data_IF_392094236200
#
_entry.id   IF_392094236200
#
_cell.length_a   1.000
_cell.length_b   1.000
_cell.length_c   1.000
_cell.angle_alpha   90.00
_cell.angle_beta   90.00
_cell.angle_gamma   90.00
#
_symmetry.space_group_name_H-M   'P 1'
#
loop_
_entity.id
_entity.type
_entity.pdbx_description
1 polymer ?
#
# COMPACT_ATOMS: atom_id res chain seq x y z
N UNK A 1 -21.55 -7.54 9.37
CA UNK A 1 -20.77 -7.81 9.93
C UNK A 1 -19.63 -7.15 10.16
N UNK A 2 -19.11 -6.10 10.69
CA UNK A 2 -17.94 -5.41 11.06
C UNK A 2 -16.79 -6.55 10.95
N UNK A 3 -16.15 -6.32 9.50
CA UNK A 3 -14.69 -6.73 9.44
C UNK A 3 -13.95 -6.53 10.82
N UNK A 4 -13.62 -6.86 11.40
CA UNK A 4 -12.82 -6.13 12.87
C UNK A 4 -12.08 -5.90 11.85
N UNK A 5 -11.48 -4.25 12.72
CA UNK A 5 -11.01 -3.12 11.99
C UNK A 5 -9.21 -3.30 12.48
N UNK A 6 -8.39 -4.49 12.29
CA UNK A 6 -7.17 -4.37 12.62
C UNK A 6 -6.69 -6.08 12.19
N UNK A 7 -5.74 -5.89 11.47
CA UNK A 7 -5.00 -6.82 10.64
C UNK A 7 -3.98 -7.21 12.40
N UNK A 8 -4.74 -8.95 12.67
CA UNK A 8 -4.00 -9.22 13.69
C UNK A 8 -2.81 -10.32 13.16
N UNK A 9 -1.80 -9.02 13.56
CA UNK A 9 -0.24 -9.22 13.26
C UNK A 9 0.11 -10.70 14.02
N UNK A 10 0.10 -10.76 15.53
CA UNK A 10 0.78 -12.26 15.89
C UNK A 10 0.46 -12.94 15.22
N UNK A 11 -1.54 -13.17 15.03
CA UNK A 11 -2.00 -14.40 14.45
C UNK A 11 -1.25 -14.73 13.15
N UNK A 12 -0.84 -13.91 12.44
CA UNK A 12 -0.62 -13.95 10.87
C UNK A 12 1.12 -14.34 10.81
N UNK A 13 1.47 -14.07 11.91
CA UNK A 13 2.96 -14.30 12.08
C UNK A 13 3.45 -15.68 12.90
N UNK A 14 2.46 -16.05 14.06
CA UNK A 14 2.53 -17.16 14.55
C UNK A 14 2.94 -18.41 13.53
N UNK A 15 3.56 -19.41 13.64
CA UNK A 15 3.79 -20.70 12.90
C UNK A 15 2.14 -21.18 12.61
N UNK A 16 2.43 -21.97 11.84
CA UNK A 16 0.66 -23.06 11.42
C UNK A 16 0.84 -24.18 12.56
N UNK A 17 -0.14 -23.73 12.47
CA UNK A 17 -0.38 -25.51 13.61
C UNK A 17 -0.20 -26.83 13.11
N UNK A 18 0.62 -27.90 13.31
CA UNK A 18 0.96 -29.17 12.80
C UNK A 18 2.88 -29.50 12.99
N UNK A 19 2.76 -30.39 12.29
CA UNK A 19 4.79 -30.19 11.97
C UNK A 19 5.36 -29.41 11.25
N UNK A 20 4.69 -29.02 10.28
CA UNK A 20 5.05 -27.67 9.67
C UNK A 20 4.72 -26.22 9.73
N UNK A 21 5.81 -25.76 10.66
CA UNK A 21 5.67 -24.23 10.80
C UNK A 21 5.58 -23.31 9.98
N UNK A 22 6.13 -23.33 8.53
CA UNK A 22 6.25 -22.53 7.34
C UNK A 22 4.49 -23.02 6.93
N UNK A 23 4.08 -24.50 6.67
CA UNK A 23 3.22 -24.46 6.43
C UNK A 23 3.48 -25.25 5.22
N UNK A 24 2.87 -25.79 3.89
CA UNK A 24 2.87 -26.74 2.87
C UNK A 24 2.96 -25.64 1.58
N UNK A 25 3.43 -25.51 0.57
CA UNK A 25 3.16 -24.66 -0.58
C UNK A 25 2.16 -24.36 -0.96
N UNK A 26 1.75 -23.31 -1.12
CA UNK A 26 0.43 -22.32 -1.31
C UNK A 26 -0.36 -23.37 -2.48
N UNK A 27 -1.85 -23.44 -1.70
CA UNK A 27 -2.60 -24.44 -2.24
C UNK A 27 -2.74 -24.28 -3.87
N UNK A 28 -3.06 -25.11 -4.44
CA UNK A 28 -3.46 -24.93 -6.03
C UNK A 28 -4.62 -23.64 -6.04
N UNK A 29 -4.63 -22.63 -7.06
CA UNK A 29 -5.93 -21.82 -7.42
C UNK A 29 -5.74 -20.70 -6.84
N UNK A 30 -4.96 -20.65 -5.43
CA UNK A 30 -4.83 -19.57 -4.67
C UNK A 30 -4.83 -18.04 -4.91
N UNK A 31 -3.42 -18.78 -5.93
CA UNK A 31 -2.49 -17.07 -6.81
C UNK A 31 -3.81 -16.56 -7.89
N UNK A 32 -4.61 -17.88 -7.94
CA UNK A 32 -5.25 -17.51 -9.62
C UNK A 32 -6.65 -16.59 -9.08
N UNK A 33 -7.43 -17.45 -8.01
CA UNK A 33 -8.52 -16.54 -6.97
C UNK A 33 -8.38 -14.79 -6.97
N UNK A 34 -6.56 -14.79 -5.96
CA UNK A 34 -6.32 -13.59 -5.65
C UNK A 34 -5.92 -12.33 -6.48
N UNK A 35 -5.48 -12.84 -8.24
CA UNK A 35 -5.47 -12.26 -9.23
C UNK A 35 -6.86 -12.12 -10.05
N UNK A 36 -7.49 -12.84 -10.04
CA UNK A 36 -9.42 -12.65 -10.33
C UNK A 36 -9.62 -11.93 -9.81
N UNK A 37 -9.71 -11.82 -8.20
CA UNK A 37 -10.25 -11.02 -7.36
C UNK A 37 -9.58 -9.69 -7.26
N UNK A 38 -8.63 -9.29 -8.09
CA UNK A 38 -7.34 -8.44 -7.69
C UNK A 38 -7.81 -7.47 -9.09
N UNK A 39 -8.97 -8.04 -10.16
CA UNK A 39 -9.21 -7.36 -11.81
C UNK A 39 -9.75 -6.58 -11.02
N UNK A 40 -10.11 -5.00 -11.78
CA UNK A 40 -11.56 -4.41 -11.81
C UNK A 40 -11.60 -4.04 -13.40
N UNK A 41 -12.73 -4.23 -13.97
CA UNK A 41 -13.43 -4.14 -14.97
C UNK A 41 -14.07 -2.68 -15.29
N UNK A 42 -13.65 -1.78 -15.49
CA UNK A 42 -13.38 -0.49 -15.80
C UNK A 42 -13.90 -0.50 -17.46
N UNK A 43 -15.74 -0.56 -18.04
CA UNK A 43 -16.09 -0.31 -19.49
C UNK A 43 -15.75 1.61 -19.58
N UNK A 44 -15.51 2.35 -18.81
CA UNK A 44 -15.36 3.54 -19.15
C UNK A 44 -14.01 3.69 -19.73
N UNK A 45 -12.72 2.74 -19.27
CA UNK A 45 -11.44 2.50 -19.50
C UNK A 45 -11.26 2.00 -21.04
N UNK A 46 -12.40 2.00 -22.14
CA UNK A 46 -12.41 1.07 -23.19
C UNK A 46 -12.73 2.60 -24.24
N UNK A 47 -12.46 1.87 -25.56
CA UNK A 47 -13.51 3.08 -26.44
C UNK A 47 -14.66 2.52 -26.29
N UNK A 48 -15.66 3.80 -26.61
CA UNK A 48 -16.75 3.43 -26.83
C UNK A 48 -17.45 2.16 -27.82
N UNK A 49 -16.54 2.35 -28.77
CA UNK A 49 -17.36 1.34 -30.32
C UNK A 49 -15.98 0.16 -29.91
N UNK A 50 -15.23 -0.20 -29.10
CA UNK A 50 -14.38 -1.28 -29.11
C UNK A 50 -15.55 -2.59 -28.81
N UNK A 51 -15.35 -4.04 -29.65
CA UNK A 51 -15.81 -5.05 -29.49
C UNK A 51 -15.49 -5.57 -28.07
N UNK A 52 -14.84 -5.39 -27.42
CA UNK A 52 -14.96 -6.42 -26.55
C UNK A 52 -14.78 -5.45 -24.95
N UNK A 53 -15.13 -4.36 -25.31
CA UNK A 53 -15.97 -3.55 -23.93
C UNK A 53 -16.90 -4.05 -23.32
N UNK A 54 -16.63 -4.38 -21.92
CA UNK A 54 -17.58 -5.01 -21.07
C UNK A 54 -18.72 -4.18 -20.68
N UNK A 55 -19.71 -4.62 -20.59
CA UNK A 55 -21.09 -4.40 -20.11
C UNK A 55 -21.35 -3.81 -18.75
N UNK A 56 -20.73 -4.20 -18.32
CA UNK A 56 -20.92 -4.29 -16.97
C UNK A 56 -19.16 -3.71 -15.90
N UNK A 57 -19.25 -2.85 -14.89
CA UNK A 57 -18.54 -2.51 -14.52
C UNK A 57 -18.11 -3.45 -12.86
N UNK A 58 -17.09 -4.34 -13.18
CA UNK A 58 -16.93 -5.43 -11.86
C UNK A 58 -15.42 -4.31 -10.97
N UNK A 59 -16.17 -4.03 -9.58
CA UNK A 59 -14.93 -4.00 -9.00
C UNK A 59 -14.03 -4.71 -8.43
N UNK A 60 -12.61 -4.70 -8.30
CA UNK A 60 -11.74 -5.83 -7.31
C UNK A 60 -12.39 -5.83 -6.26
N UNK A 61 -12.13 -6.83 -5.58
CA UNK A 61 -12.60 -7.55 -4.06
C UNK A 61 -11.33 -7.56 -3.28
N UNK A 62 -11.07 -6.21 -2.85
CA UNK A 62 -9.91 -6.01 -1.84
C UNK A 62 -10.25 -7.00 -0.59
N UNK A 63 -11.13 -6.69 -0.41
CA UNK A 63 -12.28 -7.40 1.22
C UNK A 63 -12.11 -9.28 1.13
N UNK A 64 -12.02 -9.65 -0.18
CA UNK A 64 -11.41 -11.06 -0.47
C UNK A 64 -10.48 -11.34 -0.13
N UNK A 65 -9.55 -10.42 -0.78
CA UNK A 65 -7.89 -10.58 -0.80
C UNK A 65 -7.71 -10.61 0.83
N UNK A 66 -8.00 -9.50 1.49
CA UNK A 66 -7.63 -10.00 2.57
C UNK A 66 -7.97 -10.71 3.71
N UNK A 67 -9.05 -11.29 3.20
CA UNK A 67 -9.58 -13.29 4.19
C UNK A 67 -8.97 -14.19 3.62
N UNK A 68 -8.71 -14.28 2.14
CA UNK A 68 -8.43 -14.85 1.40
C UNK A 68 -6.55 -15.95 1.86
N UNK A 69 -6.12 -14.37 2.20
CA UNK A 69 -4.46 -14.35 2.30
C UNK A 69 -4.36 -14.33 3.82
N UNK A 70 -5.21 -13.74 4.57
CA UNK A 70 -5.59 -13.91 6.09
C UNK A 70 -5.63 -15.62 6.30
N UNK A 71 -6.69 -16.19 5.22
CA UNK A 71 -6.66 -18.10 5.51
C UNK A 71 -5.63 -18.43 5.22
N UNK A 72 -4.74 -18.14 4.15
CA UNK A 72 -3.40 -18.51 3.56
C UNK A 72 -2.51 -18.63 4.79
N UNK A 73 -2.10 -17.49 5.24
CA UNK A 73 -1.14 -17.37 6.10
C UNK A 73 -1.08 -17.79 7.68
N UNK A 74 -2.48 -17.75 8.35
CA UNK A 74 -2.67 -18.21 9.44
C UNK A 74 -3.29 -19.85 9.55
N UNK A 75 -3.07 -20.76 8.22
CA UNK A 75 -3.95 -22.09 7.65
C UNK A 75 -2.77 -22.73 7.07
N UNK A 76 -2.44 -22.28 6.10
CA UNK A 76 -1.98 -23.18 4.64
C UNK A 76 -0.41 -23.03 4.44
N UNK A 77 -0.04 -21.17 4.40
CA UNK A 77 0.84 -20.88 3.79
C UNK A 77 1.96 -19.92 4.15
N UNK A 78 2.92 -19.80 4.66
CA UNK A 78 3.76 -18.42 4.96
C UNK A 78 4.31 -17.38 3.64
N UNK A 79 3.36 -17.37 2.82
CA UNK A 79 3.89 -17.03 1.14
C UNK A 79 3.93 -15.59 0.97
N UNK A 80 5.03 -14.77 0.67
CA UNK A 80 5.01 -13.54 0.59
C UNK A 80 4.57 -13.15 -0.53
N UNK A 81 4.25 -13.78 -1.51
CA UNK A 81 3.28 -13.55 -2.56
C UNK A 81 1.80 -12.88 -2.15
N UNK A 82 1.41 -13.82 -1.62
CA UNK A 82 0.04 -13.60 -0.84
C UNK A 82 0.00 -12.54 0.27
N UNK A 83 0.96 -12.06 0.76
CA UNK A 83 1.32 -11.16 2.20
C UNK A 83 1.64 -9.90 0.54
N UNK A 84 2.53 -9.92 0.08
CA UNK A 84 2.51 -8.22 -0.90
C UNK A 84 0.70 -8.12 -1.63
N UNK A 85 0.12 -9.07 -2.04
CA UNK A 85 -1.40 -8.79 -2.54
C UNK A 85 -2.16 -7.93 -1.29
N UNK A 86 -1.86 -8.79 -0.26
CA UNK A 86 -2.73 -8.48 0.93
C UNK A 86 -2.21 -6.94 1.72
N UNK A 87 -0.74 -6.16 1.16
CA UNK A 87 -0.50 -5.30 1.27
C UNK A 87 -0.99 -4.35 0.25
N UNK A 88 -1.13 -4.52 -0.84
CA UNK A 88 -2.13 -3.41 -2.10
C UNK A 88 -3.18 -3.63 -1.78
N UNK A 89 -4.33 -4.55 -1.09
CA UNK A 89 -6.10 -4.97 -0.93
C UNK A 89 -5.69 -3.79 0.30
N UNK A 90 -5.35 -3.96 1.59
CA UNK A 90 -5.01 -3.25 3.04
C UNK A 90 -5.20 -1.51 2.76
N UNK A 91 -4.02 -1.53 1.61
CA UNK A 91 -3.67 -0.05 1.05
C UNK A 91 -5.10 0.53 0.20
N UNK A 92 -6.07 -0.02 -0.30
CA UNK A 92 -7.15 0.22 -0.89
C UNK A 92 -7.96 0.36 -0.20
N UNK A 93 -8.04 -0.53 0.85
CA UNK A 93 -9.02 -0.37 1.88
C UNK A 93 -9.10 0.75 2.60
N UNK A 94 -8.01 1.28 2.89
CA UNK A 94 -7.52 2.27 4.33
C UNK A 94 -6.41 2.96 4.57
N UNK A 95 -5.73 3.24 3.00
CA UNK A 95 -5.31 4.30 2.96
C UNK A 95 -3.62 3.86 3.53
N UNK A 96 -3.49 5.14 4.02
CA UNK A 96 -2.13 5.21 4.67
C UNK A 96 -2.13 4.16 6.24
N UNK A 97 -2.78 4.19 6.73
CA UNK A 97 -2.78 3.04 7.52
C UNK A 97 -3.18 1.32 6.94
N UNK A 98 -4.27 1.48 5.75
CA UNK A 98 -3.77 -0.19 5.87
C UNK A 98 -2.29 -0.66 4.79
N UNK A 99 -1.44 0.51 4.36
CA UNK A 99 -0.28 0.78 3.97
C UNK A 99 0.60 0.19 5.21
N UNK A 100 0.56 0.85 6.19
CA UNK A 100 1.51 0.58 7.30
C UNK A 100 1.12 -0.82 7.88
N UNK A 101 -0.01 -1.07 8.55
CA UNK A 101 -0.19 -2.55 8.87
C UNK A 101 0.57 -3.23 7.62
N UNK A 102 0.09 -3.63 6.14
CA UNK A 102 0.54 -4.61 5.17
C UNK A 102 1.97 -4.57 5.42
N UNK A 103 2.92 -3.32 5.77
CA UNK A 103 4.41 -3.37 5.58
C UNK A 103 4.72 -4.13 7.03
N UNK A 104 3.87 -3.72 8.15
CA UNK A 104 4.27 -4.50 9.26
C UNK A 104 4.25 -5.73 9.00
N UNK A 105 3.19 -6.17 8.78
CA UNK A 105 3.42 -8.06 7.90
C UNK A 105 4.21 -8.32 7.24
N UNK A 106 4.56 -7.52 6.32
CA UNK A 106 5.73 -7.92 5.50
C UNK A 106 7.61 -7.77 6.53
N UNK A 107 7.41 -6.83 7.27
CA UNK A 107 8.52 -6.31 8.04
C UNK A 107 8.46 -7.80 8.86
N UNK A 108 7.70 -7.62 9.78
CA UNK A 108 7.34 -9.60 10.39
C UNK A 108 7.59 -10.59 10.07
N UNK A 109 7.20 -10.66 9.11
CA UNK A 109 7.72 -12.20 8.01
C UNK A 109 8.95 -11.91 7.42
N UNK A 110 9.62 -11.64 7.15
CA UNK A 110 10.66 -11.17 7.25
C UNK A 110 11.54 -11.66 8.77
N UNK A 111 11.52 -10.97 9.40
CA UNK A 111 11.98 -10.86 10.84
C UNK A 111 11.71 -12.05 11.42
N UNK A 112 10.39 -12.93 12.01
CA UNK A 112 10.07 -13.51 12.42
C UNK A 112 9.93 -15.00 11.93
N UNK A 113 9.92 -14.95 10.29
CA UNK A 113 9.36 -16.13 9.52
C UNK A 113 10.58 -16.57 8.21
N UNK A 114 11.31 -16.07 8.34
CA UNK A 114 12.77 -16.50 7.18
C UNK A 114 12.70 -17.45 6.67
N UNK A 115 12.75 -18.29 7.59
CA UNK A 115 13.64 -19.67 7.62
C UNK A 115 12.43 -20.49 7.03
N UNK A 116 11.29 -19.86 7.49
CA UNK A 116 9.64 -20.79 7.02
C UNK A 116 8.94 -19.81 5.86
N UNK A 117 9.60 -19.27 5.48
CA UNK A 117 8.74 -18.39 4.27
C UNK A 117 8.66 -19.43 3.03
N UNK A 118 7.57 -19.11 1.94
CA UNK A 118 7.33 -19.79 0.37
C UNK A 118 7.56 -18.57 0.00
N UNK A 119 7.94 -18.51 -1.45
CA UNK A 119 9.12 -19.59 -1.65
C UNK A 119 10.09 -19.88 -1.05
N UNK A 120 10.52 -21.34 -0.77
CA UNK A 120 11.02 -22.05 -0.32
C UNK A 120 12.59 -22.44 -1.05
N UNK A 121 13.57 -21.61 -0.33
CA UNK A 121 14.96 -21.58 -1.12
C UNK A 121 15.63 -22.56 -0.94
N UNK A 122 16.45 -23.88 -0.85
CA UNK A 122 17.20 -24.91 -0.98
C UNK A 122 18.47 -24.14 -1.25
N UNK A 123 18.47 -23.40 -2.39
CA UNK A 123 20.26 -23.50 -2.96
C UNK A 123 20.00 -21.52 -2.84
N UNK A 124 21.26 -21.24 -1.86
CA UNK A 124 21.70 -19.66 -1.95
C UNK A 124 21.75 -18.93 -2.99
N UNK A 125 22.08 -19.75 -4.24
CA UNK A 125 21.86 -19.08 -5.76
C UNK A 125 20.39 -18.81 -6.42
N UNK A 126 19.43 -19.36 -5.01
CA UNK A 126 17.92 -18.94 -6.12
C UNK A 126 17.50 -17.91 -4.76
N UNK A 127 17.73 -17.33 -3.95
CA UNK A 127 17.81 -16.49 -3.22
C UNK A 127 16.42 -15.37 -3.40
N UNK A 128 17.33 -14.88 -4.78
CA UNK A 128 16.28 -13.71 -5.61
C UNK A 128 14.88 -14.09 -5.74
N UNK A 129 14.18 -15.12 -5.17
CA UNK A 129 13.12 -15.51 -5.83
C UNK A 129 12.20 -14.91 -4.89
N UNK A 130 12.95 -14.46 -3.53
CA UNK A 130 12.58 -13.94 -2.04
C UNK A 130 12.41 -12.52 -2.62
N UNK A 131 12.91 -11.57 -3.45
CA UNK A 131 13.23 -10.54 -3.46
C UNK A 131 11.82 -10.28 -4.57
N UNK A 132 11.23 -11.13 -5.72
CA UNK A 132 9.90 -10.75 -6.20
C UNK A 132 8.56 -9.88 -5.77
N UNK A 133 8.19 -10.36 -5.03
CA UNK A 133 7.25 -9.77 -4.05
C UNK A 133 7.37 -8.24 -3.75
N UNK A 134 8.57 -7.54 -3.59
CA UNK A 134 8.88 -6.83 -2.87
C UNK A 134 9.01 -5.43 -4.49
N UNK A 135 9.53 -6.58 -5.43
CA UNK A 135 9.96 -5.85 -6.82
C UNK A 135 8.54 -5.57 -7.46
N UNK A 136 7.84 -6.63 -7.38
CA UNK A 136 6.03 -6.34 -7.87
C UNK A 136 5.69 -5.33 -7.15
N UNK A 137 6.04 -5.31 -6.00
CA UNK A 137 5.13 -3.66 -5.01
C UNK A 137 6.08 -2.58 -5.94
N UNK A 138 7.44 -2.49 -5.90
CA UNK A 138 7.69 -1.50 -5.97
C UNK A 138 7.87 -0.87 -7.71
N UNK A 139 7.60 -1.99 -8.44
CA UNK A 139 7.38 -1.28 -9.80
C UNK A 139 6.28 -0.19 -9.98
N UNK A 140 6.29 0.75 -10.52
CA UNK A 140 5.72 1.64 -11.44
C UNK A 140 5.04 1.20 -12.33
N UNK A 141 5.37 0.61 -12.99
CA UNK A 141 4.60 0.62 -14.71
C UNK A 141 4.08 -0.86 -15.11
N UNK A 142 4.24 -1.80 -14.35
CA UNK A 142 3.83 -3.21 -14.45
C UNK A 142 3.92 -3.75 -12.31
N UNK A 143 3.28 -5.06 -12.68
CA UNK A 143 3.30 -5.64 -11.05
C UNK A 143 1.83 -5.10 -10.48
N UNK A 144 1.88 -4.33 -9.49
CA UNK A 144 0.93 -3.82 -8.57
C UNK A 144 0.37 -2.45 -9.15
N UNK A 145 1.37 -1.86 -9.79
CA UNK A 145 1.49 -0.25 -9.81
C UNK A 145 1.41 0.28 -8.76
N UNK A 146 2.14 -0.60 -7.61
CA UNK A 146 1.78 0.04 -6.06
C UNK A 146 2.06 1.69 -5.65
N UNK A 147 3.16 2.33 -6.25
CA UNK A 147 3.31 3.87 -5.96
C UNK A 147 2.45 4.45 -6.41
N UNK A 148 2.10 4.23 -7.67
CA UNK A 148 0.67 4.80 -7.89
C UNK A 148 -0.77 5.34 -6.96
N UNK A 149 -0.71 3.93 -6.47
CA UNK A 149 -1.60 3.52 -5.10
C UNK A 149 -1.42 4.06 -4.29
N UNK A 150 -0.32 4.12 -3.72
CA UNK A 150 0.50 5.00 -2.51
C UNK A 150 -0.18 6.80 -2.65
N UNK A 151 0.13 7.15 -3.86
CA UNK A 151 0.55 8.92 -4.19
C UNK A 151 -1.00 8.63 -4.97
N UNK A 152 -1.86 8.12 -4.76
CA UNK A 152 -3.04 8.33 -4.86
C UNK A 152 -4.21 8.04 -3.41
N UNK A 153 -3.75 7.87 -2.36
CA UNK A 153 -4.11 7.96 -0.84
C UNK A 153 -4.59 8.79 -0.73
N UNK A 154 -5.85 9.27 -0.41
CA UNK A 154 -6.38 10.43 0.11
C UNK A 154 -5.64 11.49 1.37
N UNK A 155 -4.94 12.85 0.93
CA UNK A 155 -4.55 13.75 1.43
C UNK A 155 -5.39 14.60 1.82
N UNK A 156 -6.15 15.10 0.89
CA UNK A 156 -7.52 16.07 1.24
C UNK A 156 -8.71 15.69 1.16
N UNK A 157 -9.87 15.88 2.02
CA UNK A 157 -11.28 15.13 1.89
C UNK A 157 -11.78 15.89 0.85
N UNK A 158 -12.84 15.14 0.59
CA UNK A 158 -13.76 15.71 -0.33
C UNK A 158 -14.71 16.86 0.25
N UNK A 159 -14.91 17.49 -0.95
CA UNK A 159 -15.94 18.50 -0.37
C UNK A 159 -17.27 17.83 -1.61
N UNK A 160 -18.19 18.97 -1.10
CA UNK A 160 -19.45 18.67 -2.25
C UNK A 160 -19.43 19.22 -3.76
N UNK A 161 -17.98 20.35 -4.14
CA UNK A 161 -17.70 20.54 -5.11
C UNK A 161 -16.62 19.86 -5.93
N UNK A 162 -15.54 19.67 -5.10
CA UNK A 162 -14.42 18.62 -5.21
C UNK A 162 -14.32 17.42 -4.72
N UNK A 163 -13.63 16.84 -5.30
CA UNK A 163 -13.56 15.43 -5.12
C UNK A 163 -12.01 15.03 -4.11
N UNK A 164 -11.69 14.29 -3.33
CA UNK A 164 -10.89 13.76 -2.28
C UNK A 164 -9.71 14.17 -3.13
N UNK A 165 -8.17 14.57 -2.26
CA UNK A 165 -6.99 15.11 -3.30
C UNK A 165 -5.78 14.05 -2.85
N UNK A 166 -5.15 13.00 -3.72
CA UNK A 166 -4.21 12.58 -3.20
C UNK A 166 -2.57 13.60 -3.93
N UNK A 167 -1.65 12.78 -3.32
CA UNK A 167 -0.19 13.79 -3.99
C UNK A 167 -0.21 13.60 -5.49
N UNK A 168 -0.62 12.71 -6.20
CA UNK A 168 -0.64 12.53 -7.69
C UNK A 168 -1.37 13.36 -8.22
N UNK A 169 -3.27 13.49 -7.80
CA UNK A 169 -4.01 14.58 -8.13
C UNK A 169 -3.33 16.06 -8.32
N UNK A 170 -2.86 16.25 -6.82
CA UNK A 170 -2.45 17.30 -6.37
C UNK A 170 -1.11 17.89 -7.48
N UNK A 171 -0.30 17.06 -8.21
CA UNK A 171 1.09 17.13 -8.89
C UNK A 171 0.29 17.56 -9.96
N UNK A 172 -0.71 16.68 -10.62
CA UNK A 172 -1.30 16.82 -12.03
C UNK A 172 -1.71 18.38 -12.22
N UNK A 173 -2.29 18.87 -11.05
CA UNK A 173 -3.22 19.71 -10.87
C UNK A 173 -1.98 21.13 -11.14
N UNK A 174 -0.77 20.98 -10.63
CA UNK A 174 0.01 22.03 -10.37
C UNK A 174 0.92 21.79 -11.98
N UNK A 175 0.80 20.93 -12.82
CA UNK A 175 1.24 20.85 -14.11
C UNK A 175 0.49 21.82 -15.15
N UNK A 176 -0.86 21.58 -14.56
CA UNK A 176 -2.06 22.35 -15.90
C UNK A 176 -1.87 23.79 -15.64
N UNK A 177 -1.53 24.12 -16.61
CA UNK A 177 -1.53 25.89 -15.93
C UNK A 177 -2.85 26.53 -16.62
N UNK A 178 -3.53 26.30 -15.68
CA UNK A 178 -4.88 26.75 -14.77
C UNK A 178 -5.03 27.75 -13.52
N UNK A 179 -5.35 29.09 -13.43
CA UNK A 179 -5.83 29.04 -12.52
C UNK A 179 -6.83 28.07 -11.29
N UNK A 180 -7.97 27.67 -12.54
CA UNK A 180 -9.06 26.42 -12.12
C UNK A 180 -8.09 25.01 -10.93
N UNK A 181 -6.70 24.92 -11.20
CA UNK A 181 -6.27 23.78 -10.41
C UNK A 181 -6.11 24.71 -8.91
N UNK A 182 -5.36 25.61 -9.09
CA UNK A 182 -4.52 26.06 -7.73
C UNK A 182 -6.35 26.95 -6.55
N UNK A 183 -7.50 26.93 -7.37
CA UNK A 183 -8.38 27.29 -6.55
C UNK A 183 -8.82 25.78 -5.95
N UNK A 184 -8.95 25.14 -6.38
CA UNK A 184 -9.61 23.70 -6.15
C UNK A 184 -8.71 23.34 -4.83
N UNK A 185 -7.70 23.30 -5.13
CA UNK A 185 -6.89 23.12 -4.05
C UNK A 185 -6.91 24.23 -2.88
N UNK A 186 -6.98 25.36 -2.36
CA UNK A 186 -7.45 26.49 -1.85
C UNK A 186 -8.66 25.72 -1.31
N UNK A 187 -9.53 25.22 -1.71
CA UNK A 187 -11.20 25.39 -1.27
C UNK A 187 -11.04 23.75 -0.69
N UNK A 188 -10.42 23.00 -1.17
CA UNK A 188 -10.51 21.61 -0.34
C UNK A 188 -9.59 21.70 0.69
N UNK A 189 -7.93 22.27 0.62
CA UNK A 189 -6.99 22.50 2.13
C UNK A 189 -8.40 23.27 3.18
N UNK A 190 -8.86 24.40 2.64
CA UNK A 190 -9.79 25.25 3.61
C UNK A 190 -10.88 24.03 4.64
N UNK A 191 -11.18 23.61 3.76
CA UNK A 191 -12.38 22.23 3.77
C UNK A 191 -11.89 20.77 4.92
N UNK A 192 -10.48 20.56 4.58
CA UNK A 192 -9.80 19.70 5.86
C UNK A 192 -8.97 20.20 6.49
N UNK A 193 -9.84 19.79 7.96
CA UNK A 193 -8.96 20.08 9.33
C UNK A 193 -8.11 19.61 9.51
N UNK A 194 -7.17 20.54 10.25
CA UNK A 194 -5.72 20.29 10.60
C UNK A 194 -5.75 19.27 11.33
N UNK A 195 -6.52 18.79 12.39
CA UNK A 195 -6.57 17.34 12.89
C UNK A 195 -6.58 16.05 12.05
N UNK A 196 -7.46 16.72 10.96
CA UNK A 196 -7.24 14.97 10.09
C UNK A 196 -5.63 15.00 9.17
N UNK A 197 -5.22 16.36 8.70
CA UNK A 197 -3.99 16.77 7.99
C UNK A 197 -2.96 16.02 8.62
N UNK A 198 -2.66 15.96 10.34
CA UNK A 198 -1.93 15.88 11.26
C UNK A 198 -1.48 14.32 11.13
N UNK A 199 -2.58 13.92 11.46
CA UNK A 199 -3.21 12.58 11.55
C UNK A 199 -2.70 11.87 10.45
N UNK A 200 -2.79 12.47 8.90
CA UNK A 200 -2.39 11.60 7.88
C UNK A 200 -0.83 11.44 7.88
N UNK A 201 -0.46 13.16 7.99
CA UNK A 201 0.86 12.68 8.33
C UNK A 201 1.88 11.88 9.45
N UNK A 202 0.81 12.04 10.34
CA UNK A 202 1.52 10.58 11.03
C UNK A 202 1.71 9.29 10.66
N UNK A 203 0.58 8.90 10.19
CA UNK A 203 0.63 7.57 9.17
C UNK A 203 1.16 7.35 8.08
N UNK A 204 1.71 8.29 7.14
CA UNK A 204 2.75 8.26 6.50
C UNK A 204 4.41 8.24 7.13
N UNK A 205 4.29 9.21 7.88
CA UNK A 205 5.87 9.01 8.98
C UNK A 205 5.86 7.21 9.85
N UNK A 206 4.89 6.89 10.16
CA UNK A 206 4.61 5.30 10.56
C UNK A 206 5.25 4.17 9.37
N UNK A 207 4.66 4.64 8.13
CA UNK A 207 4.87 3.67 6.83
C UNK A 207 6.50 4.32 6.63
N UNK A 208 7.00 5.09 6.59
CA UNK A 208 8.23 5.31 5.82
C UNK A 208 9.03 4.46 6.85
N UNK A 209 8.85 5.01 8.37
CA UNK A 209 9.52 4.26 9.34
C UNK A 209 9.69 2.47 9.26
N UNK A 210 8.74 1.86 9.05
CA UNK A 210 8.34 0.56 8.97
C UNK A 210 9.17 0.30 7.38
N UNK A 211 9.15 0.83 6.66
CA UNK A 211 9.76 0.59 4.87
C UNK A 211 11.20 1.10 5.34
N UNK A 212 11.69 1.41 6.47
CA UNK A 212 13.10 1.95 6.56
C UNK A 212 13.37 0.30 6.86
N UNK A 213 12.60 0.18 8.02
CA UNK A 213 13.23 -1.32 8.96
C UNK A 213 12.57 -2.31 8.04
N UNK A 214 11.79 -2.40 7.18
CA UNK A 214 12.31 -3.61 6.35
C UNK A 214 12.94 -3.31 5.20
N UNK A 215 13.52 -2.38 4.68
CA UNK A 215 14.37 -2.56 3.49
C UNK A 215 15.64 -2.60 4.48
N UNK A 216 16.09 -2.56 5.50
CA UNK A 216 17.28 -2.82 5.97
C UNK A 216 17.25 -4.57 6.19
N UNK A 217 16.07 -4.96 6.98
CA UNK A 217 16.07 -6.72 6.82
C UNK A 217 16.22 -7.37 5.53
N UNK A 218 16.00 -6.96 4.29
CA UNK A 218 15.83 -7.25 3.37
C UNK A 218 17.20 -7.10 2.96
N UNK A 219 17.79 -6.10 2.85
CA UNK A 219 19.51 -5.75 2.65
C UNK A 219 20.32 -6.86 3.47
N UNK A 220 19.91 -7.05 5.12
CA UNK A 220 20.70 -7.99 6.04
C UNK A 220 20.72 -9.60 5.31
N UNK A 221 18.90 -9.72 4.84
CA UNK A 221 18.77 -11.59 4.26
C UNK A 221 19.28 -11.41 2.75
N UNK A 222 18.84 -10.68 2.32
CA UNK A 222 19.05 -10.96 0.22
C UNK A 222 20.39 -9.81 0.33
N UNK A 223 21.16 -9.19 0.97
CA UNK A 223 22.16 -8.69 0.42
C UNK A 223 22.80 -8.08 -0.56
N UNK A 224 23.37 -8.17 -1.99
CA UNK A 224 23.24 -7.76 -3.18
C UNK A 224 21.95 -7.71 -3.93
N UNK A 225 21.18 -8.77 -3.56
CA UNK A 225 20.26 -9.04 -4.01
C UNK A 225 18.61 -8.54 -3.35
N UNK A 226 18.85 -7.62 -2.36
CA UNK A 226 17.91 -6.86 -1.90
C UNK A 226 17.49 -6.02 -2.57
N UNK A 227 15.82 -5.98 -2.66
CA UNK A 227 14.89 -4.87 -3.47
C UNK A 227 15.19 -3.28 -2.83
N UNK A 228 15.85 -2.46 -3.21
CA UNK A 228 15.46 -0.91 -2.49
C UNK A 228 14.21 -0.21 -2.42
N UNK A 229 13.30 -0.89 -2.84
CA UNK A 229 12.06 -0.11 -2.47
C UNK A 229 12.25 1.49 -2.35
N UNK A 230 12.79 1.72 -3.61
CA UNK A 230 12.50 3.14 -3.92
C UNK A 230 11.93 3.95 -4.34
N UNK A 231 10.61 3.33 -4.99
CA UNK A 231 9.99 3.86 -5.36
C UNK A 231 8.64 4.50 -4.72
N UNK A 232 8.56 3.32 -3.86
CA UNK A 232 7.49 3.57 -2.73
C UNK A 232 7.81 4.52 -1.85
N UNK A 233 9.21 4.46 -1.52
CA UNK A 233 10.35 5.17 -0.76
C UNK A 233 10.03 6.71 -0.83
N UNK A 234 10.02 7.17 -1.84
CA UNK A 234 10.05 8.60 -2.75
C UNK A 234 8.46 8.87 -3.15
N UNK A 235 7.80 7.97 -3.35
CA UNK A 235 6.68 8.09 -3.06
C UNK A 235 6.10 8.60 -1.78
N UNK A 236 6.37 8.27 -0.27
CA UNK A 236 5.75 8.73 1.04
C UNK A 236 6.82 9.84 1.09
N UNK A 237 8.05 9.87 0.48
CA UNK A 237 8.57 11.43 1.00
C UNK A 237 8.10 12.68 0.31
N UNK A 238 7.17 12.14 -1.19
CA UNK A 238 6.52 13.41 -1.73
C UNK A 238 5.23 13.39 -0.77
N UNK A 239 3.92 12.22 -0.43
CA UNK A 239 3.23 12.72 -0.04
C UNK A 239 3.79 13.15 1.75
N UNK A 240 4.31 13.14 2.57
CA UNK A 240 4.97 13.49 3.73
C UNK A 240 5.59 15.15 3.46
N UNK A 241 6.27 15.09 2.38
CA UNK A 241 6.76 16.86 2.66
C UNK A 241 5.77 17.61 1.95
N UNK A 242 4.64 17.28 1.23
CA UNK A 242 3.23 17.94 0.90
C UNK A 242 2.45 18.25 2.41
N UNK A 243 2.38 17.26 3.06
CA UNK A 243 1.47 17.29 4.40
C UNK A 243 2.09 18.60 5.02
N UNK A 244 3.85 17.93 5.39
CA UNK A 244 4.09 18.99 6.40
C UNK A 244 4.18 20.19 6.07
N UNK A 245 4.35 20.90 4.69
CA UNK A 245 4.22 22.23 3.64
C UNK A 245 2.45 22.78 4.20
N UNK A 246 1.51 21.80 3.97
CA UNK A 246 0.18 21.92 4.15
C UNK A 246 0.39 22.22 6.04
N UNK A 247 0.82 21.64 7.15
CA UNK A 247 0.24 21.74 8.16
C UNK A 247 1.42 23.07 8.63
N UNK A 248 2.53 23.66 8.21
CA UNK A 248 2.88 24.76 8.02
C UNK A 248 2.46 25.67 7.84
N UNK A 249 1.79 25.77 6.84
CA UNK A 249 0.31 26.81 6.30
C UNK A 249 -0.61 26.85 7.22
N UNK A 250 -1.24 25.52 7.51
CA UNK A 250 -2.25 26.15 8.29
C UNK A 250 -1.78 26.21 10.24
N UNK A 251 -1.04 25.92 10.71
CA UNK A 251 -0.30 26.21 12.55
C UNK A 251 -0.46 27.91 12.12
N UNK A 252 -1.07 28.44 13.29
CA UNK A 252 -1.18 29.73 13.56
C UNK A 252 0.63 30.10 13.91
N UNK A 253 0.62 31.05 13.46
CA UNK A 253 2.08 31.69 12.97
C UNK A 253 1.60 32.36 14.55
N UNK A 254 2.51 31.52 15.82
CA UNK A 254 2.20 32.35 17.14
C UNK A 254 3.17 33.71 16.78
N UNK A 255 2.21 34.47 16.95
CA UNK A 255 2.70 36.02 17.08
C UNK A 255 3.52 35.75 18.09
N UNK A 256 4.81 36.18 17.99
CA UNK A 256 5.58 36.22 18.99
C UNK A 256 5.22 37.99 19.45
N UNK A 257 4.83 37.98 20.55
CA UNK A 257 4.62 39.57 21.58
C UNK A 257 6.14 39.90 21.63
N UNK A 258 6.26 41.31 21.09
CA UNK A 258 7.44 41.78 21.47
C UNK A 258 7.42 42.46 22.59
N UNK A 259 7.57 41.48 24.09
CA UNK A 259 8.41 42.21 25.15
C UNK A 259 8.94 43.89 24.65
#
# INVERSE_FOLDING_TARGET
MPISNQLDLAMLLAPIPGNNPAGANIPFGVKDQLEQMRKEVDPSSYDANDPLRPTEFRKADWGGIVSLGTKTLTQTSKDLQTAARMVEALTKLRGFQGLGDGLELLDGLIDQAWDRLVPVVDDPSDLDIRAAPFEWLDDPDRGARFPSTVGGITLLDATKEVPSMGYLDWKQGQSSQGTSGAGKFDQILSATSLEVIQTRHDLVLRAREILGRLTQRLSDKLKDLAPSMVRIRTMLDQCEGLLAQIIAKKSPVQSASPA
#
